data_IF_968315600911
#
_entry.id   IF_968315600911
#
_cell.length_a   1.000
_cell.length_b   1.000
_cell.length_c   1.000
_cell.angle_alpha   90.00
_cell.angle_beta   90.00
_cell.angle_gamma   90.00
#
_symmetry.space_group_name_H-M   'P 1'
#
loop_
_entity.id
_entity.type
_entity.pdbx_description
1 polymer ?
#
# COMPACT_ATOMS: atom_id res chain seq x y z
N UNK A 1 -27.33 1.63 -1.88
CA UNK A 1 -26.11 1.94 -1.78
C UNK A 1 -25.14 1.94 -1.37
N UNK A 2 -23.66 1.25 -1.22
CA UNK A 2 -22.66 0.40 -0.56
C UNK A 2 -22.04 1.85 0.57
N UNK A 3 -21.91 1.30 1.18
CA UNK A 3 -20.90 2.52 2.28
C UNK A 3 -19.43 2.37 1.58
N UNK A 4 -19.21 3.59 1.87
CA UNK A 4 -17.78 3.79 1.85
C UNK A 4 -16.88 3.74 2.31
N UNK A 5 -15.93 2.89 2.52
CA UNK A 5 -14.53 2.59 3.29
C UNK A 5 -13.19 2.93 3.09
N UNK A 6 -12.59 3.36 4.04
CA UNK A 6 -11.05 3.63 4.17
C UNK A 6 -10.12 2.05 4.71
N UNK A 7 -9.36 2.52 4.05
CA UNK A 7 -8.13 1.11 4.41
C UNK A 7 -7.00 1.98 5.21
N UNK A 8 -6.59 1.04 6.44
CA UNK A 8 -5.82 1.96 7.30
C UNK A 8 -5.05 0.76 7.72
N UNK A 9 -3.77 1.16 7.84
CA UNK A 9 -2.70 0.39 7.85
C UNK A 9 -2.10 1.25 9.10
N UNK A 10 -1.67 0.56 10.17
CA UNK A 10 -0.78 0.37 11.31
C UNK A 10 0.77 0.34 11.07
N UNK A 11 1.75 1.30 11.48
CA UNK A 11 2.95 1.46 11.38
C UNK A 11 3.57 2.14 12.02
N UNK A 12 4.81 2.10 11.91
CA UNK A 12 5.88 2.63 12.65
C UNK A 12 6.47 4.17 11.86
N UNK A 13 6.13 3.89 10.41
CA UNK A 13 6.97 5.25 9.67
C UNK A 13 5.92 5.49 8.82
N UNK A 14 4.47 6.21 8.78
CA UNK A 14 3.48 6.77 7.97
C UNK A 14 4.35 7.11 6.66
N UNK A 15 5.20 7.97 6.20
CA UNK A 15 5.76 8.23 5.09
C UNK A 15 6.52 7.81 4.10
N UNK A 16 6.79 6.56 4.91
CA UNK A 16 7.33 5.61 4.31
C UNK A 16 7.14 4.94 3.55
N UNK A 17 5.48 4.11 4.23
CA UNK A 17 4.45 3.30 3.78
C UNK A 17 3.92 4.04 2.84
N UNK A 18 3.26 5.30 3.25
CA UNK A 18 2.54 6.25 1.92
C UNK A 18 3.25 6.51 0.47
N UNK A 19 4.86 6.90 0.80
CA UNK A 19 4.88 6.70 -0.55
C UNK A 19 5.94 5.41 -1.48
N UNK A 20 5.71 4.31 -0.44
CA UNK A 20 5.61 3.00 -1.16
C UNK A 20 4.01 2.69 -1.23
N UNK A 21 3.10 2.53 -1.21
CA UNK A 21 1.66 1.75 -1.44
C UNK A 21 1.56 3.02 -2.32
N UNK A 22 1.58 4.22 -2.66
CA UNK A 22 1.56 5.05 -3.99
C UNK A 22 2.10 4.48 -4.97
N UNK A 23 3.16 4.03 -4.81
CA UNK A 23 3.65 3.66 -6.64
C UNK A 23 3.57 2.36 -6.18
N UNK A 24 2.84 1.38 -5.52
CA UNK A 24 2.60 0.52 -5.74
C UNK A 24 1.00 0.45 -6.48
N UNK A 25 0.17 1.19 -6.26
CA UNK A 25 -1.10 1.39 -6.49
C UNK A 25 -1.15 2.05 -7.67
N UNK A 26 -0.11 3.14 -7.60
CA UNK A 26 -0.79 4.27 -9.15
C UNK A 26 -1.60 5.38 -7.75
N UNK A 27 -1.42 5.41 -7.18
CA UNK A 27 -2.18 6.37 -6.24
C UNK A 27 -1.18 7.65 -5.76
N UNK A 28 -1.68 8.14 -5.94
CA UNK A 28 -0.69 9.84 -5.51
C UNK A 28 -1.26 10.43 -3.73
N UNK A 29 0.05 10.37 -3.19
CA UNK A 29 -0.07 11.14 -2.08
C UNK A 29 -1.01 12.55 -1.89
N UNK A 30 -1.60 12.13 -0.73
CA UNK A 30 -3.28 13.23 -0.43
C UNK A 30 -2.92 14.74 -0.02
N UNK A 31 -2.99 15.54 -0.71
CA UNK A 31 -2.74 16.92 -0.67
C UNK A 31 -2.80 17.44 0.65
N UNK A 32 -2.97 18.14 1.39
CA UNK A 32 -3.26 18.64 2.63
C UNK A 32 -4.80 19.44 2.20
N UNK A 33 -5.94 19.82 3.13
CA UNK A 33 -6.46 20.68 2.74
C UNK A 33 -6.42 22.11 2.48
N UNK A 34 -7.34 22.15 1.43
CA UNK A 34 -7.09 23.70 1.45
C UNK A 34 -6.86 24.88 2.22
N UNK A 35 -6.31 25.99 1.93
CA UNK A 35 -5.51 26.69 2.72
C UNK A 35 -4.53 26.58 3.75
N UNK A 36 -3.79 25.27 3.39
CA UNK A 36 -2.77 24.99 4.81
C UNK A 36 -1.49 24.52 3.28
N UNK A 37 -0.30 24.77 3.95
CA UNK A 37 0.58 24.60 3.06
C UNK A 37 1.12 22.97 3.60
N UNK A 38 0.72 22.19 4.45
CA UNK A 38 1.27 21.05 4.99
C UNK A 38 0.37 20.62 5.69
N UNK A 39 0.22 19.32 6.02
CA UNK A 39 -0.19 18.18 6.78
C UNK A 39 0.16 18.45 8.44
N UNK A 40 1.62 19.30 8.65
CA UNK A 40 2.15 19.88 9.89
C UNK A 40 1.00 20.93 10.35
N UNK A 41 0.64 21.92 9.52
CA UNK A 41 0.35 22.90 9.34
C UNK A 41 -1.30 22.58 9.63
N UNK A 42 -1.97 22.00 8.98
CA UNK A 42 -3.53 21.56 9.14
C UNK A 42 -3.44 20.84 10.84
N UNK A 43 -2.55 19.93 10.94
CA UNK A 43 -2.71 19.56 12.18
C UNK A 43 -2.12 19.99 13.18
N UNK A 44 -1.26 21.16 13.33
CA UNK A 44 -1.33 22.13 14.25
C UNK A 44 -2.33 22.85 14.30
N UNK A 45 -2.82 23.30 13.16
CA UNK A 45 -3.89 24.41 13.63
C UNK A 45 -5.27 23.72 14.50
N UNK A 46 -5.30 22.34 14.34
CA UNK A 46 -6.12 21.41 14.98
C UNK A 46 -5.59 21.05 16.63
N UNK A 47 -4.50 22.10 17.11
CA UNK A 47 -4.16 21.92 18.32
C UNK A 47 -3.40 20.57 18.49
N UNK A 48 -2.92 19.69 18.08
CA UNK A 48 -1.71 19.06 18.09
C UNK A 48 -0.43 19.57 18.14
N UNK A 49 0.33 18.99 18.50
CA UNK A 49 1.95 19.51 19.29
C UNK A 49 2.69 19.03 17.32
N UNK A 50 3.47 20.53 17.25
CA UNK A 50 4.07 20.86 15.99
C UNK A 50 5.03 19.81 15.51
N UNK A 51 6.09 19.29 17.04
CA UNK A 51 7.00 18.07 17.13
C UNK A 51 6.59 16.33 16.87
N UNK A 52 5.26 16.67 16.71
CA UNK A 52 4.96 15.44 16.17
C UNK A 52 4.78 15.06 14.51
N UNK A 53 4.99 16.07 14.08
CA UNK A 53 5.12 16.35 12.74
C UNK A 53 6.30 16.88 11.88
N UNK A 54 6.94 15.95 10.78
CA UNK A 54 7.57 16.31 10.30
C UNK A 54 6.94 17.16 8.83
N UNK A 55 8.00 18.51 8.31
CA UNK A 55 7.19 19.20 7.47
C UNK A 55 7.09 18.88 6.22
N UNK A 56 7.98 17.60 6.08
CA UNK A 56 7.46 16.98 4.41
C UNK A 56 6.39 16.10 5.04
N UNK A 57 5.84 15.46 6.03
CA UNK A 57 5.15 13.93 6.50
C UNK A 57 3.83 14.20 5.18
N UNK A 58 3.99 13.03 4.73
CA UNK A 58 2.66 12.56 4.26
C UNK A 58 2.21 11.28 5.18
N UNK A 59 0.86 10.70 5.62
CA UNK A 59 0.44 9.58 5.75
C UNK A 59 -1.16 9.15 5.28
N UNK A 60 -1.41 9.75 3.82
CA UNK A 60 -2.45 8.93 3.25
C UNK A 60 -2.10 9.32 1.81
N UNK A 61 -3.04 8.45 1.37
CA UNK A 61 -2.85 8.04 -0.23
C UNK A 61 -4.23 8.31 -1.29
N UNK A 62 -4.39 8.29 -2.02
CA UNK A 62 -5.68 8.50 -2.62
C UNK A 62 -5.64 8.15 -4.24
N UNK A 63 -6.40 7.54 -4.68
CA UNK A 63 -6.85 7.12 -6.21
C UNK A 63 -7.11 8.11 -7.03
N UNK A 64 -6.35 8.72 -7.64
CA UNK A 64 -6.06 10.06 -8.74
C UNK A 64 -7.71 9.67 -9.32
N UNK A 65 -8.28 8.57 -9.69
CA UNK A 65 -9.66 8.76 -10.76
C UNK A 65 -10.97 8.35 -9.39
N UNK A 66 -10.92 8.31 -8.16
CA UNK A 66 -11.96 7.95 -6.99
C UNK A 66 -12.12 7.02 -6.96
N UNK A 67 -11.86 6.23 -7.88
CA UNK A 67 -12.56 4.58 -8.05
C UNK A 67 -12.17 3.62 -6.54
N UNK A 68 -11.27 3.68 -6.37
CA UNK A 68 -10.21 2.61 -5.20
C UNK A 68 -10.30 3.54 -3.95
N UNK A 69 -9.89 2.81 -2.57
CA UNK A 69 -10.62 3.38 -1.22
C UNK A 69 -9.37 4.39 -0.84
N UNK A 70 -9.48 5.66 -0.09
CA UNK A 70 -8.31 5.93 0.92
C UNK A 70 -7.96 5.33 1.39
N UNK A 71 -6.29 5.54 1.64
CA UNK A 71 -5.39 4.65 2.53
C UNK A 71 -4.77 5.46 3.67
N UNK A 72 -5.23 5.45 5.15
CA UNK A 72 -4.29 6.19 5.60
C UNK A 72 -3.38 5.30 6.43
N UNK A 73 -1.95 5.72 6.57
CA UNK A 73 -0.67 5.19 7.96
C UNK A 73 -0.98 5.67 9.20
N UNK A 74 -1.58 4.87 9.92
CA UNK A 74 -1.43 5.11 11.80
C UNK A 74 -0.66 4.87 12.19
N UNK A 75 0.44 5.98 12.83
CA UNK A 75 1.54 5.29 13.68
C UNK A 75 0.94 4.96 14.89
N UNK A 76 1.36 3.49 15.03
CA UNK A 76 1.49 2.77 16.77
C UNK A 76 2.80 2.49 16.95
N UNK A 77 2.99 2.33 18.59
CA UNK A 77 3.72 2.19 19.10
C UNK A 77 4.12 0.33 19.20
N UNK A 78 2.96 -0.12 18.87
CA UNK A 78 3.56 -1.77 18.51
C UNK A 78 4.16 -2.09 17.32
N UNK A 79 4.83 -3.19 17.21
CA UNK A 79 5.62 -3.26 16.43
C UNK A 79 4.69 -4.44 15.25
N UNK A 80 5.06 -5.05 13.87
CA UNK A 80 4.48 -5.60 13.31
C UNK A 80 4.93 -7.30 14.05
N UNK A 81 3.94 -8.36 14.41
CA UNK A 81 4.60 -9.54 15.11
C UNK A 81 4.34 -10.65 14.13
N UNK A 82 2.61 -10.74 14.30
CA UNK A 82 1.84 -11.64 13.54
C UNK A 82 1.45 -11.36 12.04
N UNK A 83 1.45 -12.63 11.86
CA UNK A 83 1.03 -12.11 10.01
C UNK A 83 -0.12 -11.73 10.37
N UNK A 84 -0.17 -10.42 8.89
CA UNK A 84 -1.83 -10.26 8.74
C UNK A 84 -3.18 -10.67 8.61
N UNK A 85 -3.77 -10.80 9.45
CA UNK A 85 -5.28 -11.30 8.93
C UNK A 85 -6.07 -10.84 7.63
N UNK A 86 -5.85 -9.80 7.27
CA UNK A 86 -6.62 -8.86 6.23
C UNK A 86 -5.14 -8.69 5.29
N UNK A 87 -5.50 -9.02 4.27
CA UNK A 87 -4.09 -8.71 3.52
C UNK A 87 -4.99 -8.17 1.58
N UNK A 88 -4.18 -7.03 1.16
CA UNK A 88 -4.70 -6.79 0.00
C UNK A 88 -3.83 -7.32 -1.23
N UNK A 89 -4.80 -7.91 -2.28
CA UNK A 89 -4.49 -8.92 -3.43
C UNK A 89 -4.56 -7.57 -4.62
N UNK A 90 -3.25 -7.56 -5.19
CA UNK A 90 -3.26 -6.89 -6.28
C UNK A 90 -3.54 -7.65 -7.97
N UNK A 91 -4.91 -7.38 -8.57
CA UNK A 91 -4.47 -7.79 -9.84
C UNK A 91 -3.42 -7.27 -10.61
N UNK A 92 -2.22 -7.55 -10.96
CA UNK A 92 -1.41 -7.27 -11.75
C UNK A 92 -1.44 -8.26 -13.33
N UNK A 93 -1.73 -9.32 -12.91
CA UNK A 93 -1.53 -10.65 -14.08
C UNK A 93 -2.59 -10.12 -15.51
N UNK A 94 -4.28 -9.58 -15.22
CA UNK A 94 -4.98 -9.06 -15.97
C UNK A 94 -5.83 -10.32 -16.02
N UNK A 95 -6.35 -10.99 -14.87
CA UNK A 95 -7.28 -11.50 -14.51
C UNK A 95 -7.21 -13.28 -14.62
N UNK A 96 -7.95 -13.79 -14.60
CA UNK A 96 -8.07 -15.48 -14.96
C UNK A 96 -8.08 -15.56 -16.34
N UNK A 97 -8.89 -14.70 -17.41
CA UNK A 97 -8.91 -14.64 -18.96
C UNK A 97 -7.37 -14.72 -19.48
N UNK A 98 -6.49 -14.40 -19.17
CA UNK A 98 -5.10 -13.89 -19.56
C UNK A 98 -4.28 -15.55 -19.52
N UNK A 99 -3.77 -16.36 -20.51
CA UNK A 99 -2.38 -17.56 -19.92
C UNK A 99 -2.50 -17.74 -18.90
N UNK A 100 -1.98 -18.30 -18.31
CA UNK A 100 -1.30 -18.32 -16.86
C UNK A 100 0.26 -18.00 -17.15
N UNK A 101 1.21 -18.25 -18.19
CA UNK A 101 2.17 -17.77 -18.53
C UNK A 101 2.12 -16.39 -19.07
N UNK A 102 1.37 -16.28 -19.57
CA UNK A 102 1.51 -14.53 -19.26
C UNK A 102 1.40 -13.76 -18.25
N UNK A 103 -0.01 -14.17 -17.19
CA UNK A 103 0.06 -13.93 -15.77
C UNK A 103 1.20 -14.06 -14.85
N UNK A 104 1.93 -14.77 -15.26
CA UNK A 104 3.05 -14.95 -14.52
C UNK A 104 4.48 -14.34 -14.75
N UNK A 105 4.24 -13.78 -15.89
CA UNK A 105 5.31 -12.91 -16.40
C UNK A 105 5.35 -11.18 -15.84
N UNK A 106 3.70 -11.02 -15.96
CA UNK A 106 3.28 -9.87 -15.62
C UNK A 106 3.46 -9.44 -13.72
N UNK A 107 3.12 -10.69 -13.26
CA UNK A 107 3.19 -10.95 -11.45
C UNK A 107 4.75 -10.56 -11.27
N UNK A 108 5.57 -11.32 -11.91
CA UNK A 108 7.29 -11.59 -11.72
C UNK A 108 7.79 -9.79 -12.40
N UNK A 109 7.62 -9.44 -13.49
CA UNK A 109 8.20 -7.99 -13.12
C UNK A 109 7.45 -7.18 -12.15
N UNK A 110 6.03 -7.43 -11.65
CA UNK A 110 5.83 -6.10 -11.12
C UNK A 110 6.38 -7.12 -9.48
N UNK A 111 6.64 -7.74 -9.06
CA UNK A 111 7.69 -8.56 -8.11
C UNK A 111 8.84 -7.45 -8.16
N UNK A 112 9.53 -8.00 -9.08
CA UNK A 112 10.57 -6.84 -9.21
C UNK A 112 10.65 -5.30 -8.75
N UNK A 113 9.33 -4.83 -9.80
CA UNK A 113 9.37 -3.51 -9.54
C UNK A 113 9.11 -2.66 -7.87
N UNK A 114 8.21 -3.98 -7.60
CA UNK A 114 8.01 -3.91 -5.90
C UNK A 114 9.47 -3.93 -5.22
N UNK A 115 9.93 -4.83 -5.52
CA UNK A 115 10.93 -4.96 -5.07
C UNK A 115 12.53 -4.20 -5.28
N UNK A 116 12.28 -3.30 -6.38
CA UNK A 116 13.01 -2.11 -6.19
C UNK A 116 12.63 -1.00 -5.48
N UNK A 117 11.78 -1.09 -4.53
CA UNK A 117 11.24 0.20 -4.03
C UNK A 117 10.75 0.12 -2.88
N UNK A 118 10.90 -1.13 -2.47
CA UNK A 118 11.63 -1.42 -0.77
C UNK A 118 10.69 -2.82 -0.01
N UNK A 119 9.77 -3.73 -1.34
CA UNK A 119 9.32 -4.79 -0.57
C UNK A 119 9.74 -5.63 -0.96
N UNK A 120 9.65 -7.24 -0.02
CA UNK A 120 10.65 -8.08 -0.02
C UNK A 120 9.63 -9.51 -0.58
N UNK A 121 10.05 -10.32 -1.27
CA UNK A 121 9.23 -11.32 -1.56
C UNK A 121 9.13 -12.43 -0.16
N UNK A 122 7.99 -12.72 0.32
CA UNK A 122 7.84 -13.54 1.04
C UNK A 122 7.83 -15.16 0.63
N UNK A 123 6.91 -14.97 -0.19
CA UNK A 123 6.22 -16.69 -1.19
C UNK A 123 5.85 -17.17 -2.41
N UNK A 124 5.99 -17.61 -3.06
CA UNK A 124 5.63 -18.12 -4.77
C UNK A 124 4.70 -19.03 -3.89
N UNK A 125 3.56 -18.83 -4.72
CA UNK A 125 1.96 -19.44 -4.64
C UNK A 125 2.29 -20.10 -6.22
N UNK A 126 2.70 -21.54 -6.60
CA UNK A 126 2.81 -21.60 -7.57
C UNK A 126 2.62 -23.48 -7.66
N UNK A 127 1.62 -23.92 -8.19
CA UNK A 127 2.06 -25.68 -8.16
C UNK A 127 1.65 -26.46 -9.69
N UNK A 128 2.37 -26.98 -9.97
CA UNK A 128 2.17 -28.06 -10.98
C UNK A 128 1.20 -28.48 -11.60
N UNK A 129 0.47 -27.94 -12.55
CA UNK A 129 -0.94 -28.17 -13.35
C UNK A 129 -1.95 -27.69 -12.68
N UNK A 130 -1.66 -26.84 -11.95
CA UNK A 130 -2.58 -25.59 -11.35
C UNK A 130 -3.03 -24.48 -12.37
N UNK A 131 -3.94 -24.35 -12.60
CA UNK A 131 -4.00 -22.62 -13.19
C UNK A 131 -4.09 -21.53 -12.46
N UNK A 132 -2.62 -21.38 -11.79
CA UNK A 132 -2.77 -20.33 -10.19
C UNK A 132 -1.33 -19.82 -10.16
N UNK A 133 -0.96 -18.74 -10.31
CA UNK A 133 0.39 -18.24 -9.76
C UNK A 133 0.00 -16.67 -9.28
N UNK A 134 1.05 -16.68 -8.04
CA UNK A 134 0.52 -15.57 -7.18
C UNK A 134 1.66 -15.68 -6.23
N UNK A 135 2.41 -13.92 -6.16
CA UNK A 135 3.59 -14.09 -5.04
C UNK A 135 2.92 -13.67 -3.62
N UNK A 136 3.25 -13.96 -2.32
CA UNK A 136 2.96 -12.60 -1.28
C UNK A 136 4.28 -12.21 -1.08
N UNK A 137 3.80 -10.99 -1.08
CA UNK A 137 5.06 -10.51 -0.81
C UNK A 137 5.02 -9.24 0.77
N UNK A 138 5.99 -8.29 0.57
CA UNK A 138 5.86 -7.85 2.31
C UNK A 138 6.16 -6.37 2.26
N UNK A 139 5.72 -5.68 2.44
CA UNK A 139 5.58 -4.01 2.37
C UNK A 139 7.11 -3.74 3.20
N UNK A 140 7.41 -2.31 3.23
CA UNK A 140 8.76 -1.87 3.99
C UNK A 140 8.58 -2.34 5.58
N UNK A 141 7.66 -2.13 6.01
CA UNK A 141 7.64 -2.71 7.34
C UNK A 141 6.84 -4.11 7.57
N UNK A 142 6.89 -5.25 6.67
CA UNK A 142 6.54 -6.65 6.67
C UNK A 142 5.31 -6.94 6.87
N UNK A 143 4.22 -6.17 6.58
CA UNK A 143 3.01 -6.09 6.28
C UNK A 143 3.04 -6.83 4.45
N UNK A 144 2.14 -8.07 4.65
CA UNK A 144 1.92 -9.11 3.55
C UNK A 144 0.66 -8.35 2.69
N UNK A 145 1.27 -8.75 1.26
CA UNK A 145 0.09 -8.84 0.19
C UNK A 145 0.04 -9.36 -0.29
N UNK A 146 -0.74 -9.60 -1.65
CA UNK A 146 -0.14 -10.83 -2.53
C UNK A 146 -0.41 -9.81 -3.72
N UNK A 147 0.16 -10.65 -5.23
CA UNK A 147 0.44 -9.97 -6.51
C UNK A 147 -0.20 -11.05 -7.20
N UNK A 148 -1.09 -11.51 -8.23
CA UNK A 148 -1.99 -12.27 -8.96
C UNK A 148 -2.43 -11.65 -9.78
#
# INVERSE_FOLDING_TARGET
MATRMQVTIDCADPGRLARFWSTALGYRLEEPPDGFASWKDYYVSRGFPPEEFEDDSYDSIVDPDGAGPRMWFQPVPEPKVVKNRVHLDLDVGGGRGAPLEERRRRVDAETDRLVAVGATVFRVLSEDGVDHYAVVMQDPEGNEFCLH
#
